data_IF_016340857423
#
_entry.id   IF_016340857423
#
_cell.length_a   1.000
_cell.length_b   1.000
_cell.length_c   1.000
_cell.angle_alpha   90.00
_cell.angle_beta   90.00
_cell.angle_gamma   90.00
#
_symmetry.space_group_name_H-M   'P 1'
#
loop_
_entity.id
_entity.type
_entity.pdbx_description
1 polymer ?
#
# COMPACT_ATOMS: atom_id res chain seq x y z
N UNK A 1 -3.92 26.36 1.67
CA UNK A 1 -5.05 25.47 1.95
C UNK A 1 -4.91 24.02 1.44
N UNK A 2 -3.40 23.93 0.42
CA UNK A 2 -3.25 22.15 0.06
C UNK A 2 -2.95 21.62 1.78
N UNK A 3 -2.19 22.10 2.31
CA UNK A 3 -1.66 21.46 3.45
C UNK A 3 -2.77 20.86 4.43
N UNK A 4 -3.93 21.11 4.68
CA UNK A 4 -4.77 20.01 5.20
C UNK A 4 -5.77 19.01 4.11
N UNK A 5 -5.00 18.91 3.09
CA UNK A 5 -5.79 18.20 2.59
C UNK A 5 -4.73 16.17 2.42
N UNK A 6 -3.59 16.28 3.26
CA UNK A 6 -2.51 15.75 3.48
C UNK A 6 -3.11 14.61 3.83
N UNK A 7 -3.76 14.50 5.38
CA UNK A 7 -4.32 13.10 5.51
C UNK A 7 -5.13 12.17 4.57
N UNK A 8 -6.23 13.15 3.69
CA UNK A 8 -6.94 12.60 2.68
C UNK A 8 -6.00 11.92 1.43
N UNK A 9 -5.12 12.39 1.10
CA UNK A 9 -4.19 11.95 0.05
C UNK A 9 -2.77 11.19 0.41
N UNK A 10 -2.30 11.08 1.52
CA UNK A 10 -1.34 10.75 1.70
C UNK A 10 -1.57 9.01 1.64
N UNK A 11 -2.51 8.17 2.45
CA UNK A 11 -2.61 6.93 2.22
C UNK A 11 -2.97 6.19 0.81
N UNK A 12 -3.63 6.91 -0.14
CA UNK A 12 -3.87 6.60 -1.17
C UNK A 12 -2.97 6.41 -2.46
N UNK A 13 -2.52 7.82 -2.38
CA UNK A 13 -1.13 7.89 -2.68
C UNK A 13 0.09 7.16 -2.73
N UNK A 14 0.36 6.13 -1.49
CA UNK A 14 0.87 5.77 -0.92
C UNK A 14 0.46 4.10 -1.23
N UNK A 15 -0.42 3.68 -1.49
CA UNK A 15 -1.16 2.80 -2.13
C UNK A 15 -0.95 2.47 -3.33
N UNK A 16 -1.44 4.11 -4.44
CA UNK A 16 -1.17 3.56 -5.60
C UNK A 16 0.24 3.46 -5.95
N UNK A 17 1.20 4.55 -5.28
CA UNK A 17 2.47 4.57 -6.12
C UNK A 17 3.32 2.63 -5.69
N UNK A 18 2.91 2.18 -4.49
CA UNK A 18 2.94 0.54 -4.10
C UNK A 18 2.11 -0.70 -5.53
N UNK A 19 1.42 -0.38 -5.66
CA UNK A 19 0.50 -0.98 -6.82
C UNK A 19 1.57 -0.92 -7.69
N UNK A 20 1.63 0.34 -8.70
CA UNK A 20 2.69 0.26 -9.65
C UNK A 20 3.63 -0.07 -9.45
N UNK A 21 4.59 0.03 -8.30
CA UNK A 21 5.56 -0.29 -7.95
C UNK A 21 5.59 -2.04 -7.91
N UNK A 22 4.73 -3.16 -7.78
CA UNK A 22 4.51 -4.10 -7.22
C UNK A 22 4.39 -4.66 -8.70
N UNK A 23 3.99 -4.02 -9.62
CA UNK A 23 3.12 -4.61 -10.80
C UNK A 23 4.45 -4.01 -11.63
N UNK A 24 5.39 -2.85 -12.06
CA UNK A 24 6.85 -2.99 -12.38
C UNK A 24 7.83 -4.11 -12.15
N UNK A 25 7.78 -4.52 -10.56
CA UNK A 25 8.58 -5.45 -10.40
C UNK A 25 8.27 -6.37 -10.71
N UNK A 26 6.76 -6.78 -10.85
CA UNK A 26 6.53 -8.61 -11.11
C UNK A 26 6.93 -8.39 -12.87
N UNK A 27 6.77 -7.36 -13.48
CA UNK A 27 7.48 -7.83 -15.02
C UNK A 27 8.61 -7.40 -14.99
N UNK A 28 9.56 -6.99 -14.56
CA UNK A 28 11.14 -6.79 -14.68
C UNK A 28 11.63 -8.26 -13.96
N UNK A 29 11.05 -8.75 -13.26
CA UNK A 29 11.32 -11.04 -12.28
C UNK A 29 11.39 -11.36 -13.41
N UNK A 30 10.29 -11.21 -14.13
CA UNK A 30 10.03 -12.22 -15.77
C UNK A 30 10.50 -12.03 -16.82
N UNK A 31 10.60 -10.53 -17.34
CA UNK A 31 12.19 -10.02 -18.34
C UNK A 31 13.41 -10.57 -17.85
N UNK A 32 14.00 -10.06 -16.45
CA UNK A 32 15.08 -10.65 -16.27
C UNK A 32 15.03 -12.23 -15.68
N UNK A 33 14.21 -13.32 -16.11
CA UNK A 33 14.30 -14.39 -15.11
C UNK A 33 14.69 -14.68 -13.89
N UNK A 34 14.04 -14.22 -12.99
CA UNK A 34 14.19 -14.58 -11.71
C UNK A 34 13.87 -15.76 -11.42
N UNK A 35 14.91 -16.46 -9.94
CA UNK A 35 14.64 -17.51 -9.72
C UNK A 35 13.08 -17.46 -8.68
N UNK A 36 12.23 -18.48 -8.93
CA UNK A 36 10.36 -17.70 -8.33
C UNK A 36 10.80 -17.46 -7.17
N UNK A 37 11.81 -17.76 -6.26
CA UNK A 37 12.01 -18.06 -4.99
C UNK A 37 12.28 -16.45 -4.36
N UNK A 38 13.09 -16.13 -5.50
CA UNK A 38 13.59 -14.92 -5.44
C UNK A 38 12.53 -13.45 -5.83
N UNK A 39 12.29 -13.90 -7.09
CA UNK A 39 10.82 -13.24 -7.33
C UNK A 39 9.33 -12.92 -6.08
N UNK A 40 9.06 -14.27 -5.92
CA UNK A 40 8.19 -13.96 -4.55
C UNK A 40 8.18 -13.50 -3.52
N UNK A 41 9.87 -13.78 -3.18
CA UNK A 41 10.25 -13.36 -1.67
C UNK A 41 10.47 -11.67 -2.02
N UNK A 42 10.38 -11.09 -3.16
CA UNK A 42 10.91 -9.57 -3.48
C UNK A 42 8.87 -8.90 -3.57
N UNK A 43 8.39 -9.44 -4.22
CA UNK A 43 6.97 -9.58 -4.38
C UNK A 43 6.06 -9.72 -2.51
N UNK A 44 6.79 -10.39 -1.81
CA UNK A 44 5.87 -10.41 -0.92
C UNK A 44 6.71 -9.40 0.41
N UNK A 45 8.05 -9.20 0.19
CA UNK A 45 8.40 -8.14 0.65
C UNK A 45 8.09 -6.62 1.04
N UNK A 46 7.70 -6.41 -0.54
CA UNK A 46 6.95 -5.01 -0.80
C UNK A 46 5.53 -4.74 -0.44
N UNK A 47 4.91 -6.52 -0.63
CA UNK A 47 3.35 -6.08 -0.12
C UNK A 47 3.81 -6.02 1.73
N UNK A 48 4.65 -6.64 2.45
CA UNK A 48 4.38 -6.40 3.66
C UNK A 48 4.78 -5.36 4.36
N UNK A 49 6.17 -4.60 3.44
CA UNK A 49 6.66 -3.19 3.65
C UNK A 49 5.44 -2.21 3.59
N UNK A 50 4.82 -2.22 2.42
CA UNK A 50 3.37 -1.79 2.01
C UNK A 50 2.60 -1.64 3.61
N UNK A 51 1.84 -2.83 3.89
CA UNK A 51 1.31 -3.16 4.81
C UNK A 51 1.88 -2.18 6.32
N UNK A 52 3.08 -2.21 6.43
CA UNK A 52 3.37 -2.06 7.57
C UNK A 52 3.51 -0.39 7.34
N UNK A 53 3.86 0.40 6.32
CA UNK A 53 3.78 1.80 6.23
C UNK A 53 2.65 2.35 6.28
N UNK A 54 1.27 1.71 5.59
CA UNK A 54 -0.02 1.71 5.70
C UNK A 54 -0.45 1.89 7.19
N UNK A 55 -0.31 0.54 8.32
CA UNK A 55 -0.53 0.45 9.33
C UNK A 55 0.24 1.87 10.50
N UNK A 56 1.26 2.46 10.04
CA UNK A 56 2.34 3.10 10.77
C UNK A 56 1.44 4.53 10.68
N UNK A 57 1.42 4.66 9.61
CA UNK A 57 0.35 5.54 8.98
C UNK A 57 -1.05 5.95 9.47
N UNK A 58 -1.71 4.68 9.46
CA UNK A 58 -3.33 4.48 10.15
C UNK A 58 -2.61 5.17 11.62
N UNK A 59 -1.77 4.26 12.24
CA UNK A 59 -1.83 5.11 14.02
C UNK A 59 -1.08 6.35 14.13
N UNK A 60 -0.66 6.98 13.30
CA UNK A 60 0.06 8.02 13.49
C UNK A 60 -1.56 9.15 13.03
N UNK A 61 -2.41 8.66 12.13
CA UNK A 61 -3.58 9.38 11.89
C UNK A 61 -4.65 9.55 12.85
N UNK A 62 -4.45 8.13 13.49
CA UNK A 62 -5.52 8.08 14.59
C UNK A 62 -5.36 8.90 15.88
N UNK A 63 -3.65 8.76 16.14
CA UNK A 63 -3.51 9.54 17.37
C UNK A 63 -3.38 11.44 17.28
N UNK A 64 -3.64 11.58 16.22
CA UNK A 64 -4.05 13.13 15.35
C UNK A 64 -5.23 13.13 15.43
N UNK A 65 -5.81 12.69 14.87
CA UNK A 65 -7.56 12.53 15.41
C UNK A 65 -8.38 12.54 16.98
N UNK A 66 -7.69 11.27 17.12
CA UNK A 66 -7.89 11.72 19.21
C UNK A 66 -7.20 12.79 19.69
N UNK A 67 -6.56 13.61 18.99
CA UNK A 67 -6.00 15.07 20.06
C UNK A 67 -6.94 16.25 18.87
N UNK A 68 -7.71 16.23 17.97
CA UNK A 68 -8.20 17.18 17.38
C UNK A 68 -9.12 16.58 16.40
N UNK A 69 -10.78 16.53 16.62
CA UNK A 69 -11.30 15.77 15.38
C UNK A 69 -12.11 16.30 14.58
N UNK A 70 -11.28 16.53 13.56
CA UNK A 70 -11.35 17.41 12.04
C UNK A 70 -12.40 15.93 11.24
N UNK A 71 -13.09 16.83 10.56
CA UNK A 71 -13.86 15.41 9.67
C UNK A 71 -13.46 15.34 8.47
N UNK A 72 -12.02 15.62 7.79
CA UNK A 72 -11.27 15.89 6.80
C UNK A 72 -10.19 14.64 7.55
N UNK A 73 -9.85 14.78 8.77
CA UNK A 73 -8.80 13.46 9.30
C UNK A 73 -9.89 12.02 9.69
N UNK A 74 -11.44 12.40 10.02
CA UNK A 74 -12.23 10.98 9.91
C UNK A 74 -11.81 10.87 8.49
N UNK A 75 -12.37 11.40 7.06
CA UNK A 75 -12.03 10.96 6.33
C UNK A 75 -10.90 10.25 5.79
N UNK A 76 -10.12 10.83 5.94
CA UNK A 76 -8.41 10.29 5.71
C UNK A 76 -8.13 8.90 6.45
N UNK A 77 -8.82 8.83 7.66
CA UNK A 77 -8.59 7.48 8.40
C UNK A 77 -9.36 6.25 7.82
N UNK A 78 -10.88 6.87 6.99
CA UNK A 78 -11.29 5.18 6.49
C UNK A 78 -10.90 5.10 5.04
N UNK A 79 -9.86 6.18 4.64
CA UNK A 79 -9.41 6.30 2.96
C UNK A 79 -8.36 4.92 3.58
N UNK A 80 -7.15 5.59 4.93
CA UNK A 80 -6.34 4.71 4.68
C UNK A 80 -6.91 3.21 4.89
N UNK A 81 -7.34 3.39 5.77
CA UNK A 81 -8.58 1.52 6.48
C UNK A 81 -9.14 1.47 4.64
N UNK A 82 -9.46 1.63 3.77
CA UNK A 82 -9.53 1.19 2.47
C UNK A 82 -8.44 0.90 1.67
N UNK A 83 -7.59 1.28 1.82
CA UNK A 83 -6.62 1.51 1.27
C UNK A 83 -5.86 0.09 1.99
N UNK A 84 -5.75 -0.47 3.11
CA UNK A 84 -4.64 -1.18 3.65
C UNK A 84 -5.65 -2.82 3.32
N UNK A 85 -7.20 -2.42 3.27
CA UNK A 85 -8.15 -3.54 2.42
C UNK A 85 -8.03 -4.21 1.58
N UNK A 86 -7.96 -2.77 0.47
CA UNK A 86 -7.65 -2.81 -1.10
C UNK A 86 -6.21 -3.38 -1.47
N UNK A 87 -4.99 -3.32 -0.08
CA UNK A 87 -4.13 -4.30 -0.44
C UNK A 87 -4.21 -5.17 -0.20
N UNK A 88 -4.70 -6.10 0.37
CA UNK A 88 -4.83 -7.41 0.71
C UNK A 88 -6.10 -8.04 0.17
N UNK A 89 -7.00 -7.46 -0.42
CA UNK A 89 -7.50 -8.19 -1.63
C UNK A 89 -6.87 -7.89 -2.98
N UNK A 90 -5.78 -7.17 -3.25
CA UNK A 90 -5.40 -6.93 -4.62
C UNK A 90 -3.91 -7.68 -4.62
N UNK A 91 -3.29 -7.37 -3.56
CA UNK A 91 -1.40 -8.29 -3.46
C UNK A 91 -1.77 -9.73 -3.52
N UNK A 92 -2.49 -9.67 -2.04
CA UNK A 92 -2.37 -11.70 -1.66
C UNK A 92 -2.65 -12.50 -3.36
N UNK A 93 -4.16 -11.82 -3.87
CA UNK A 93 -4.14 -12.82 -4.88
C UNK A 93 -3.18 -12.83 -6.77
N UNK A 94 -2.17 -11.75 -6.33
CA UNK A 94 -1.55 -11.09 -7.27
C UNK A 94 0.35 -12.21 -6.85
N UNK A 95 0.53 -12.52 -5.94
CA UNK A 95 1.22 -13.39 -5.44
C UNK A 95 1.20 -15.16 -5.73
N UNK A 96 -0.23 -15.11 -5.97
CA UNK A 96 -0.07 -16.16 -6.15
C UNK A 96 -0.79 -16.75 -7.89
N UNK A 97 -1.14 -16.07 -9.02
CA UNK A 97 -0.89 -15.90 -9.86
C UNK A 97 0.07 -16.09 -10.45
N UNK A 98 0.05 -17.05 -11.64
CA UNK A 98 1.30 -17.32 -12.51
C UNK A 98 2.30 -16.07 -12.68
N UNK A 99 3.04 -15.88 -12.21
CA UNK A 99 4.18 -14.80 -12.07
C UNK A 99 4.44 -14.65 -13.39
N UNK A 100 4.58 -15.12 -14.22
CA UNK A 100 5.44 -15.04 -15.56
C UNK A 100 4.29 -15.85 -16.43
N UNK A 101 3.32 -15.71 -16.82
CA UNK A 101 2.53 -16.65 -17.97
C UNK A 101 3.03 -16.17 -19.51
#
# INVERSE_FOLDING_TARGET
MIGKLWPLLIGFCIWAAAFVGLYGLQALGCVWGWPEALHRGVLVGVCVFTLAVLLVLLRWQFRAYTANPVAIDRAGLWLTVAAILASVVIFVPSLFLSLCV
#
